data_IF_630443579379
#
_entry.id   IF_630443579379
#
_cell.length_a   1.000
_cell.length_b   1.000
_cell.length_c   1.000
_cell.angle_alpha   90.00
_cell.angle_beta   90.00
_cell.angle_gamma   90.00
#
_symmetry.space_group_name_H-M   'P 1'
#
loop_
_entity.id
_entity.type
_entity.pdbx_description
1 polymer ?
#
# COMPACT_ATOMS: atom_id res chain seq x y z
N UNK A 1 -59.59 27.24 -17.35
CA UNK A 1 -58.61 26.83 -17.55
C UNK A 1 -57.22 26.76 -17.04
N UNK A 2 -57.09 25.44 -16.37
CA UNK A 2 -55.94 25.05 -15.32
C UNK A 2 -54.94 24.73 -16.04
N UNK A 3 -53.76 25.61 -15.80
CA UNK A 3 -52.40 25.27 -16.45
C UNK A 3 -51.62 24.27 -15.66
N UNK A 4 -51.32 23.06 -16.32
CA UNK A 4 -50.87 21.48 -16.11
C UNK A 4 -49.52 21.99 -15.37
N UNK A 5 -48.81 21.86 -14.52
CA UNK A 5 -47.40 22.56 -14.15
C UNK A 5 -46.99 21.47 -14.87
N UNK A 6 -45.83 22.10 -15.88
CA UNK A 6 -44.82 20.97 -16.84
C UNK A 6 -43.74 20.61 -15.66
N UNK A 7 -43.45 19.38 -15.16
CA UNK A 7 -42.48 19.39 -14.37
C UNK A 7 -41.48 18.94 -15.23
N UNK A 8 -40.68 20.00 -14.64
CA UNK A 8 -39.43 19.74 -15.38
C UNK A 8 -38.41 18.74 -14.56
N UNK A 9 -38.45 17.34 -15.21
CA UNK A 9 -38.12 15.86 -15.42
C UNK A 9 -36.75 16.29 -15.70
N UNK A 10 -36.33 16.84 -16.88
CA UNK A 10 -34.76 17.13 -17.61
C UNK A 10 -33.84 17.96 -16.08
N UNK A 11 -34.67 18.70 -15.46
CA UNK A 11 -33.65 19.40 -14.57
C UNK A 11 -33.04 18.73 -13.12
N UNK A 12 -34.64 17.62 -13.09
CA UNK A 12 -34.35 16.62 -11.89
C UNK A 12 -33.34 15.65 -12.19
N UNK A 13 -33.55 14.90 -13.21
CA UNK A 13 -32.46 14.15 -14.18
C UNK A 13 -31.12 14.38 -14.14
N UNK A 14 -30.64 16.05 -14.23
CA UNK A 14 -29.36 16.17 -14.54
C UNK A 14 -28.82 16.30 -13.25
N UNK A 15 -29.28 17.18 -12.31
CA UNK A 15 -28.95 17.15 -11.01
C UNK A 15 -28.59 15.88 -10.47
N UNK A 16 -29.52 14.69 -10.38
CA UNK A 16 -28.89 13.33 -9.95
C UNK A 16 -27.61 12.34 -10.56
N UNK A 17 -27.61 13.06 -11.64
CA UNK A 17 -26.70 12.20 -13.09
C UNK A 17 -25.11 12.95 -12.30
N UNK A 18 -25.17 14.61 -12.12
CA UNK A 18 -24.23 15.15 -11.70
C UNK A 18 -24.01 14.80 -9.89
N UNK A 19 -24.61 14.60 -9.36
CA UNK A 19 -24.51 14.01 -7.91
C UNK A 19 -23.70 12.45 -7.84
N UNK A 20 -24.57 11.47 -8.55
CA UNK A 20 -24.08 10.38 -8.47
C UNK A 20 -22.29 10.31 -8.95
N UNK A 21 -22.03 11.16 -10.60
CA UNK A 21 -20.71 11.66 -10.70
C UNK A 21 -19.97 11.82 -9.98
N UNK A 22 -20.26 13.15 -8.70
CA UNK A 22 -19.33 13.67 -8.02
C UNK A 22 -18.93 12.53 -6.66
N UNK A 23 -20.24 11.60 -6.30
CA UNK A 23 -19.92 10.86 -5.45
C UNK A 23 -19.03 9.61 -6.04
N UNK A 24 -18.71 9.15 -7.19
CA UNK A 24 -18.36 8.37 -7.92
C UNK A 24 -16.56 8.69 -7.80
N UNK A 25 -16.57 10.07 -8.32
CA UNK A 25 -15.32 10.73 -8.44
C UNK A 25 -14.68 10.79 -6.77
N UNK A 26 -15.05 11.23 -5.65
CA UNK A 26 -14.71 10.90 -4.12
C UNK A 26 -14.47 9.15 -4.14
N UNK A 27 -15.28 8.42 -4.48
CA UNK A 27 -14.36 6.92 -3.84
C UNK A 27 -13.44 6.49 -4.51
N UNK A 28 -13.13 7.24 -5.85
CA UNK A 28 -12.04 7.18 -7.24
C UNK A 28 -10.19 7.62 -6.10
N UNK A 29 -10.50 8.68 -5.53
CA UNK A 29 -9.83 9.51 -4.76
C UNK A 29 -9.70 8.61 -3.40
N UNK A 30 -10.48 7.94 -2.91
CA UNK A 30 -10.34 7.11 -1.59
C UNK A 30 -9.60 6.06 -2.07
N UNK A 31 -10.20 5.22 -3.07
CA UNK A 31 -9.46 3.82 -3.43
C UNK A 31 -8.05 4.34 -3.83
N UNK A 32 -7.58 5.04 -4.50
CA UNK A 32 -6.17 5.50 -4.75
C UNK A 32 -5.23 6.34 -3.35
N UNK A 33 -6.07 6.69 -2.63
CA UNK A 33 -5.45 6.99 -1.17
C UNK A 33 -5.26 5.32 -0.54
N UNK A 34 -6.12 4.74 -0.56
CA UNK A 34 -6.08 3.46 0.18
C UNK A 34 -5.04 2.44 -0.09
N UNK A 35 -4.67 2.31 -1.78
CA UNK A 35 -4.01 1.88 -2.86
C UNK A 35 -2.62 2.00 -2.23
N UNK A 36 -2.94 3.66 -2.04
CA UNK A 36 -1.21 4.24 -2.01
C UNK A 36 -0.93 3.62 -0.34
N UNK A 37 -1.35 3.96 0.39
CA UNK A 37 -1.39 3.07 1.84
C UNK A 37 -1.14 1.87 2.20
N UNK A 38 -1.88 0.81 1.00
CA UNK A 38 -1.74 -0.41 1.35
C UNK A 38 -0.19 -0.79 0.15
N UNK A 39 0.49 0.27 -0.47
CA UNK A 39 1.53 -0.16 -1.35
C UNK A 39 3.22 0.38 -0.06
N UNK A 40 2.70 1.32 0.30
CA UNK A 40 3.42 1.64 1.21
C UNK A 40 3.76 0.85 2.65
N UNK A 41 5.12 -0.28 2.48
CA UNK A 41 5.26 -1.17 3.25
C UNK A 41 5.41 -0.78 4.50
N UNK A 42 6.75 -0.22 4.35
CA UNK A 42 7.34 0.79 5.33
C UNK A 42 6.54 1.59 6.48
N UNK A 43 5.53 2.27 6.02
CA UNK A 43 4.71 3.91 6.17
C UNK A 43 5.57 4.99 6.66
N UNK A 44 6.22 4.71 5.41
CA UNK A 44 7.42 6.09 5.61
C UNK A 44 6.88 7.63 4.43
N UNK A 45 5.29 7.15 3.74
CA UNK A 45 4.79 8.19 3.19
C UNK A 45 5.54 7.91 1.64
N UNK A 46 6.41 7.53 1.31
CA UNK A 46 6.63 7.01 -0.33
C UNK A 46 6.36 5.48 -0.70
N UNK A 47 6.59 5.60 -1.69
CA UNK A 47 6.55 3.97 -2.36
C UNK A 47 8.04 3.71 -3.44
N UNK A 48 8.69 2.99 -2.67
CA UNK A 48 9.98 2.77 -3.47
C UNK A 48 9.32 1.89 -4.44
N UNK A 49 10.69 1.57 -5.42
CA UNK A 49 10.58 0.77 -6.82
C UNK A 49 9.99 -1.02 -5.95
N UNK A 50 10.49 -1.05 -5.26
CA UNK A 50 10.90 -2.48 -3.98
C UNK A 50 9.26 -2.72 -3.69
N UNK A 51 9.14 -1.93 -3.37
CA UNK A 51 7.69 -1.78 -2.76
C UNK A 51 6.36 -2.23 -3.53
N UNK A 52 7.23 -0.90 -4.86
CA UNK A 52 6.07 -1.20 -5.94
C UNK A 52 6.20 -2.57 -6.43
N UNK A 53 7.17 -3.08 -6.91
CA UNK A 53 7.55 -4.55 -6.81
C UNK A 53 6.79 -5.65 -6.46
N UNK A 54 7.04 -5.64 -5.38
CA UNK A 54 6.86 -6.80 -4.24
C UNK A 54 4.99 -6.36 -4.13
N UNK A 55 4.68 -5.46 -4.32
CA UNK A 55 3.04 -5.57 -4.50
C UNK A 55 2.37 -6.26 -5.29
N UNK A 56 3.16 -5.61 -6.49
CA UNK A 56 2.43 -6.47 -8.19
C UNK A 56 3.13 -7.98 -8.37
N UNK A 57 3.65 -8.12 -7.37
CA UNK A 57 4.64 -9.96 -7.30
C UNK A 57 3.53 -10.72 -6.56
N UNK A 58 2.78 -9.80 -5.13
CA UNK A 58 2.25 -10.34 -4.25
C UNK A 58 0.67 -10.48 -4.64
N UNK A 59 0.24 -9.43 -5.91
CA UNK A 59 -1.14 -9.33 -6.30
C UNK A 59 -0.80 -10.62 -7.36
N UNK A 60 0.24 -10.80 -8.00
CA UNK A 60 0.24 -11.54 -9.00
C UNK A 60 0.18 -13.51 -8.32
N UNK A 61 0.37 -13.27 -7.58
CA UNK A 61 0.35 -14.74 -7.00
C UNK A 61 -1.21 -15.08 -5.90
N UNK A 62 -1.96 -14.13 -6.01
CA UNK A 62 -3.03 -13.90 -5.27
C UNK A 62 -3.97 -14.52 -6.69
N UNK A 63 -3.55 -14.19 -7.99
CA UNK A 63 -4.30 -15.01 -9.01
C UNK A 63 -3.72 -16.82 -9.69
N UNK A 64 -2.29 -16.91 -8.90
CA UNK A 64 -1.64 -18.18 -9.66
C UNK A 64 -2.40 -19.28 -8.11
N UNK A 65 -3.10 -20.42 -8.98
CA UNK A 65 -3.41 -21.67 -8.37
C UNK A 65 -1.83 -22.43 -7.99
N UNK A 66 -1.12 -22.17 -8.22
CA UNK A 66 0.06 -23.30 -7.91
C UNK A 66 1.40 -22.14 -7.62
N UNK A 67 2.05 -23.05 -6.57
CA UNK A 67 3.67 -22.01 -6.06
C UNK A 67 4.13 -21.49 -7.10
N UNK A 68 4.55 -20.60 -7.35
CA UNK A 68 5.57 -20.21 -7.79
C UNK A 68 6.91 -20.45 -7.40
N UNK A 69 7.86 -20.49 -8.73
CA UNK A 69 9.25 -20.50 -8.36
C UNK A 69 10.17 -19.11 -7.89
N UNK A 70 11.04 -19.21 -7.41
CA UNK A 70 12.02 -18.20 -6.98
C UNK A 70 12.24 -17.38 -8.08
N UNK A 71 12.63 -17.92 -9.60
CA UNK A 71 13.00 -17.67 -11.02
C UNK A 71 11.78 -16.87 -11.06
N UNK A 72 10.88 -17.33 -11.14
CA UNK A 72 9.33 -16.76 -11.71
C UNK A 72 8.89 -15.23 -10.87
N UNK A 73 9.57 -15.17 -9.38
CA UNK A 73 8.82 -14.53 -8.87
C UNK A 73 10.18 -13.13 -8.90
N UNK A 74 11.18 -13.62 -9.40
CA UNK A 74 12.43 -12.66 -9.67
C UNK A 74 11.83 -11.96 -11.25
N UNK A 75 11.19 -12.88 -11.86
CA UNK A 75 11.38 -11.86 -13.38
C UNK A 75 9.77 -11.63 -13.52
N UNK A 76 9.05 -11.65 -12.40
CA UNK A 76 8.27 -11.14 -12.21
C UNK A 76 8.13 -9.37 -11.43
N UNK A 77 8.90 -9.72 -10.77
CA UNK A 77 9.29 -8.45 -9.61
C UNK A 77 10.57 -7.28 -11.01
N UNK A 78 11.23 -8.14 -11.96
CA UNK A 78 11.50 -7.15 -12.71
C UNK A 78 10.92 -6.10 -13.75
N UNK A 79 9.55 -7.03 -14.02
CA UNK A 79 8.29 -6.26 -14.95
C UNK A 79 8.18 -5.08 -14.30
N UNK A 80 8.13 -5.29 -13.24
CA UNK A 80 7.24 -4.30 -12.25
C UNK A 80 8.27 -2.91 -12.21
N UNK A 81 9.57 -3.68 -11.49
CA UNK A 81 10.76 -2.46 -11.56
C UNK A 81 10.63 -1.44 -13.00
N UNK A 82 10.72 -2.40 -14.21
CA UNK A 82 10.65 -2.12 -15.48
C UNK A 82 9.50 -1.00 -15.86
N UNK A 83 8.23 -1.15 -15.47
CA UNK A 83 7.10 -0.66 -15.03
C UNK A 83 7.44 0.63 -14.66
N UNK A 84 7.70 0.75 -13.29
CA UNK A 84 7.59 1.85 -12.58
C UNK A 84 8.68 2.87 -13.03
N UNK A 85 9.65 2.65 -13.86
CA UNK A 85 10.91 3.33 -14.62
C UNK A 85 10.05 3.53 -15.75
N UNK A 86 9.15 3.15 -16.42
CA UNK A 86 8.56 3.82 -17.95
C UNK A 86 7.68 4.85 -17.40
N UNK A 87 6.30 4.07 -16.55
CA UNK A 87 5.43 4.58 -16.75
C UNK A 87 4.98 5.60 -14.95
N UNK A 88 6.18 5.63 -14.35
CA UNK A 88 5.70 6.46 -12.86
C UNK A 88 7.41 7.57 -12.79
N UNK A 89 8.38 6.64 -12.98
CA UNK A 89 9.30 7.65 -12.43
C UNK A 89 10.62 6.86 -12.89
N UNK A 90 10.94 7.32 -14.21
CA UNK A 90 12.30 6.79 -14.67
C UNK A 90 14.13 6.96 -14.18
N UNK A 91 13.97 7.80 -12.95
CA UNK A 91 15.40 7.89 -11.60
C UNK A 91 14.99 6.33 -11.01
N UNK A 92 13.86 6.26 -11.10
CA UNK A 92 13.32 5.08 -10.31
C UNK A 92 13.27 5.28 -8.60
N UNK A 93 12.95 6.91 -8.42
CA UNK A 93 13.26 7.33 -7.30
C UNK A 93 11.81 7.37 -6.43
N UNK A 94 12.15 7.01 -4.95
CA UNK A 94 10.90 7.23 -4.49
C UNK A 94 9.86 8.27 -4.59
N UNK A 95 8.20 7.66 -4.73
CA UNK A 95 7.31 8.84 -4.92
C UNK A 95 6.37 8.89 -4.25
N UNK A 96 5.81 10.48 -3.90
CA UNK A 96 5.12 10.34 -2.96
C UNK A 96 3.56 10.57 -3.72
N UNK A 97 2.47 10.49 -2.19
CA UNK A 97 0.97 10.04 -3.02
C UNK A 97 0.40 10.60 -4.29
N UNK A 98 1.56 12.17 -4.40
CA UNK A 98 0.59 13.01 -5.75
C UNK A 98 0.99 12.25 -7.02
N UNK A 99 2.19 11.93 -7.21
CA UNK A 99 2.91 11.35 -8.25
C UNK A 99 2.03 9.80 -8.58
N UNK A 100 2.21 8.99 -7.46
CA UNK A 100 1.30 7.73 -7.56
C UNK A 100 -0.12 7.53 -8.03
N UNK A 101 -0.63 8.56 -7.50
CA UNK A 101 -2.32 9.54 -7.57
C UNK A 101 -2.33 9.64 -8.92
N UNK A 102 -1.35 10.41 -9.39
CA UNK A 102 -1.57 10.80 -10.90
C UNK A 102 -1.64 9.55 -11.79
N UNK A 103 -0.42 8.36 -11.72
CA UNK A 103 0.02 7.36 -12.40
C UNK A 103 -1.32 6.79 -12.46
N UNK A 104 -2.18 6.17 -11.01
CA UNK A 104 -2.80 5.04 -10.42
C UNK A 104 -4.61 5.31 -11.29
N UNK A 105 -4.59 7.01 -11.42
CA UNK A 105 -5.93 8.02 -11.96
C UNK A 105 -5.64 7.30 -13.61
N UNK A 106 -4.58 7.49 -14.07
CA UNK A 106 -4.58 7.52 -15.73
C UNK A 106 -4.79 6.14 -15.77
N UNK A 107 -4.07 5.32 -14.90
CA UNK A 107 -3.82 3.68 -15.46
C UNK A 107 -5.28 3.34 -15.47
N UNK A 108 -6.23 3.63 -14.45
CA UNK A 108 -7.47 2.96 -14.33
C UNK A 108 -8.54 3.58 -15.26
N UNK A 109 -8.21 4.95 -15.49
CA UNK A 109 -8.91 5.20 -16.80
C UNK A 109 -8.57 4.90 -18.06
N UNK A 110 -7.55 4.71 -17.99
CA UNK A 110 -7.15 3.59 -19.69
C UNK A 110 -8.02 2.42 -19.92
N UNK A 111 -8.20 1.79 -18.70
CA UNK A 111 -8.91 0.64 -19.26
C UNK A 111 -10.21 0.53 -19.44
N UNK A 112 -11.28 1.48 -18.89
CA UNK A 112 -12.33 1.45 -19.66
C UNK A 112 -12.71 3.01 -19.86
N UNK A 113 -12.73 3.47 -20.82
CA UNK A 113 -12.74 4.82 -21.47
C UNK A 113 -13.95 5.37 -21.47
N UNK A 114 -14.30 6.64 -20.24
CA UNK A 114 -15.61 6.77 -20.24
C UNK A 114 -16.92 6.19 -19.68
N UNK A 115 -16.65 4.81 -19.24
CA UNK A 115 -17.33 4.01 -17.98
C UNK A 115 -16.97 4.38 -16.66
N UNK A 116 -17.91 5.02 -16.25
CA UNK A 116 -17.25 5.72 -14.46
C UNK A 116 -17.59 4.80 -13.81
N UNK A 117 -18.61 3.54 -14.20
CA UNK A 117 -19.13 2.36 -13.34
C UNK A 117 -18.33 1.08 -13.45
N UNK A 118 -18.07 0.45 -14.85
CA UNK A 118 -17.31 0.22 -15.10
C UNK A 118 -15.51 0.63 -13.89
N UNK A 119 -15.21 1.36 -14.20
CA UNK A 119 -14.28 2.04 -13.43
C UNK A 119 -14.16 1.73 -11.85
N UNK A 120 -15.23 2.21 -11.56
CA UNK A 120 -15.56 1.71 -10.26
C UNK A 120 -15.34 0.78 -9.59
N UNK A 121 -15.98 -0.54 -10.06
CA UNK A 121 -15.72 -1.99 -10.79
C UNK A 121 -13.88 -2.52 -10.14
N UNK A 122 -13.48 -1.59 -10.89
CA UNK A 122 -12.02 -2.27 -11.47
C UNK A 122 -11.12 -1.46 -9.47
N UNK A 123 -11.56 -0.13 -9.44
CA UNK A 123 -11.13 0.51 -8.14
C UNK A 123 -11.01 -0.50 -6.87
N UNK A 124 -12.58 -1.48 -6.83
CA UNK A 124 -12.94 -2.05 -5.73
C UNK A 124 -12.06 -3.33 -5.74
N UNK A 125 -11.78 -3.70 -7.07
CA UNK A 125 -11.21 -5.25 -7.26
C UNK A 125 -9.74 -4.87 -6.91
N UNK A 126 -9.27 -3.96 -7.39
CA UNK A 126 -7.70 -3.33 -6.84
C UNK A 126 -7.42 -3.22 -5.79
N UNK A 127 -8.23 -2.82 -4.71
CA UNK A 127 -8.49 -2.26 -3.19
C UNK A 127 -8.64 -3.72 -2.71
N UNK A 128 -9.49 -4.39 -3.19
CA UNK A 128 -9.17 -6.11 -2.34
C UNK A 128 -8.25 -7.08 -2.68
N UNK A 129 -7.80 -6.83 -4.04
CA UNK A 129 -6.65 -7.33 -4.45
C UNK A 129 -5.37 -6.79 -3.53
N UNK A 130 -4.94 -5.70 -3.84
CA UNK A 130 -4.08 -4.65 -2.60
C UNK A 130 -3.55 -5.44 -1.23
N UNK A 131 -5.23 -5.47 -0.54
CA UNK A 131 -5.29 -5.72 1.05
C UNK A 131 -5.25 -6.92 1.09
N UNK A 132 -5.06 -8.09 0.01
CA UNK A 132 -4.92 -9.17 0.03
C UNK A 132 -3.20 -9.67 -0.06
N UNK A 133 -2.49 -9.15 -0.76
CA UNK A 133 -1.46 -8.68 -0.79
C UNK A 133 -0.56 -8.06 -0.09
N UNK A 134 -1.27 -7.50 0.54
CA UNK A 134 -0.62 -6.44 2.06
C UNK A 134 -0.74 -7.43 3.30
N UNK A 135 -1.39 -8.26 3.45
CA UNK A 135 -1.57 -9.50 4.22
C UNK A 135 -0.39 -10.58 3.99
N UNK A 136 -0.23 -10.95 2.91
CA UNK A 136 0.60 -12.24 2.45
C UNK A 136 2.35 -11.37 2.74
N UNK A 137 2.04 -9.87 2.62
CA UNK A 137 3.79 -9.14 2.61
C UNK A 137 3.95 -9.18 4.96
N UNK A 138 2.83 -8.68 5.50
CA UNK A 138 2.93 -9.06 7.19
C UNK A 138 3.39 -10.46 7.33
N UNK A 139 2.84 -11.80 6.70
CA UNK A 139 3.03 -12.97 6.95
C UNK A 139 4.29 -13.66 6.72
N UNK A 140 4.50 -13.00 5.84
CA UNK A 140 6.10 -13.27 5.20
C UNK A 140 6.93 -12.82 5.64
N UNK A 141 7.35 -11.46 6.19
CA UNK A 141 7.72 -10.77 7.48
C UNK A 141 8.01 -11.37 8.72
N UNK A 142 6.79 -11.69 9.08
CA UNK A 142 6.47 -12.42 10.61
C UNK A 142 7.65 -13.45 10.33
N UNK A 143 8.15 -14.38 9.68
CA UNK A 143 9.14 -15.79 9.59
C UNK A 143 10.47 -15.08 9.77
N UNK A 144 10.75 -13.64 9.47
CA UNK A 144 12.33 -12.92 9.33
C UNK A 144 12.15 -12.63 11.09
N UNK A 145 12.18 -13.76 11.72
CA UNK A 145 12.49 -12.67 13.26
C UNK A 145 14.44 -12.51 13.32
N UNK A 146 14.08 -11.26 13.20
CA UNK A 146 15.49 -10.27 13.28
C UNK A 146 15.91 -11.38 14.48
N UNK A 147 17.48 -11.50 13.90
CA UNK A 147 18.26 -11.83 15.38
C UNK A 147 18.22 -11.20 16.59
N UNK A 148 17.79 -11.62 17.38
CA UNK A 148 17.93 -11.48 18.63
C UNK A 148 19.39 -10.54 19.30
N UNK A 149 19.68 -10.00 18.92
CA UNK A 149 21.22 -9.45 19.33
C UNK A 149 21.28 -9.91 20.91
N UNK A 150 22.18 -10.87 21.34
CA UNK A 150 22.27 -11.54 22.66
C UNK A 150 22.93 -10.34 23.17
N UNK A 151 21.96 -10.01 24.30
CA UNK A 151 22.11 -8.81 25.25
C UNK A 151 23.53 -9.41 25.94
N UNK A 152 24.43 -9.40 25.53
CA UNK A 152 26.19 -9.21 26.33
C UNK A 152 26.34 -7.50 27.31
N UNK A 153 25.35 -7.57 27.90
CA UNK A 153 26.28 -6.86 29.09
C UNK A 153 25.87 -7.58 30.22
N UNK A 154 26.96 -8.40 30.76
CA UNK A 154 27.78 -8.90 31.88
C UNK A 154 27.90 -8.08 32.51
N UNK A 155 26.72 -8.25 33.82
CA UNK A 155 27.03 -7.13 34.83
C UNK A 155 27.68 -8.66 36.12
N UNK A 156 29.45 -8.64 35.88
CA UNK A 156 29.91 -9.29 37.02
C UNK A 156 29.79 -8.21 38.20
N UNK A 157 28.74 -8.83 38.96
CA UNK A 157 28.86 -7.88 40.16
C UNK A 157 30.15 -8.74 41.09
N UNK A 158 30.68 -7.76 41.09
CA UNK A 158 32.00 -8.01 42.16
C UNK A 158 31.51 -8.48 43.90
N UNK A 159 31.92 -9.56 44.11
CA UNK A 159 31.89 -9.90 45.67
C UNK A 159 33.78 -8.92 46.15
N UNK A 160 33.24 -8.49 47.05
CA UNK A 160 34.66 -7.60 47.69
C UNK A 160 33.97 -7.52 49.01
N UNK A 161 34.87 -8.22 50.56
CA UNK A 161 34.63 -8.63 52.06
C UNK A 161 35.39 -7.09 52.51
N UNK A 162 34.68 -7.11 53.51
CA UNK A 162 35.22 -6.04 54.59
C UNK A 162 36.61 -6.02 55.26
N UNK A 163 37.45 -5.21 55.61
CA UNK A 163 38.43 -5.90 56.17
C UNK A 163 37.86 -5.08 57.55
N UNK A 164 38.17 -5.58 58.87
CA UNK A 164 38.24 -5.23 60.27
C UNK A 164 39.32 -4.32 60.46
N UNK A 165 38.97 -3.27 61.59
CA UNK A 165 39.80 -2.51 61.76
C UNK A 165 39.93 -3.01 63.50
N UNK A 166 41.14 -3.43 63.81
CA UNK A 166 41.38 -3.91 65.52
C UNK A 166 41.74 -2.66 66.07
N UNK A 167 41.22 -2.51 67.33
CA UNK A 167 41.78 -1.25 68.08
C UNK A 167 43.74 -1.22 68.89
N UNK A 168 43.76 -0.45 68.55
CA UNK A 168 45.22 -0.54 69.77
C UNK A 168 45.34 0.70 70.61
N UNK A 169 44.97 0.57 72.14
CA UNK A 169 45.63 1.17 72.87
C UNK A 169 45.96 2.84 72.99
N UNK A 170 45.25 3.24 73.81
CA UNK A 170 46.25 3.94 75.88
C UNK A 170 45.88 2.97 76.62
#
# INVERSE_FOLDING_TARGET
MGSVPFCDCAQACSEQARAKKKHLETERLQAARTLFELTDLNGDGLISVEEFALMGLLQTKVHKERAMTVEEEEQIKNIFVQRFGRDINADLRPIAYAEYKDYILWFVNSMDPGDMQAQSLIWDGMVVEATTARQMATENSSLYVAPMLPSLLTSLGQNCPSPKLVLSRI
#
